data_IF_226854388176
#
_entry.id   IF_226854388176
#
_cell.length_a   1.000
_cell.length_b   1.000
_cell.length_c   1.000
_cell.angle_alpha   90.00
_cell.angle_beta   90.00
_cell.angle_gamma   90.00
#
_symmetry.space_group_name_H-M   'P 1'
#
loop_
_entity.id
_entity.type
_entity.pdbx_description
1 polymer ?
#
# COMPACT_ATOMS: atom_id res chain seq x y z
N UNK A 1 26.06 -40.14 -6.40
CA UNK A 1 25.80 -40.08 -4.99
C UNK A 1 25.34 -38.33 -5.14
N UNK A 2 24.14 -37.74 -4.99
CA UNK A 2 23.69 -36.68 -4.69
C UNK A 2 23.75 -36.48 -3.05
N UNK A 3 24.35 -35.73 -2.47
CA UNK A 3 23.51 -35.23 -1.19
C UNK A 3 22.90 -34.52 -0.83
N UNK A 4 21.46 -35.06 -0.58
CA UNK A 4 20.30 -33.86 -0.24
C UNK A 4 20.83 -32.93 0.70
N UNK A 5 20.57 -31.40 0.69
CA UNK A 5 20.65 -30.77 1.56
C UNK A 5 19.98 -30.91 2.04
N UNK A 6 20.39 -31.37 3.24
CA UNK A 6 18.69 -31.37 4.36
C UNK A 6 18.72 -30.08 5.40
N UNK A 7 17.76 -29.11 4.30
CA UNK A 7 17.59 -27.79 5.82
C UNK A 7 16.95 -28.14 6.88
N UNK A 8 18.11 -27.73 8.12
CA UNK A 8 17.90 -27.62 9.48
C UNK A 8 16.68 -27.19 9.70
N UNK A 9 15.89 -26.29 9.20
CA UNK A 9 14.57 -25.40 9.71
C UNK A 9 13.66 -25.76 9.08
N UNK A 10 13.46 -27.14 8.19
CA UNK A 10 12.62 -28.02 7.81
C UNK A 10 11.71 -28.82 9.05
N UNK A 11 12.42 -28.42 10.45
CA UNK A 11 11.58 -29.31 11.87
C UNK A 11 11.17 -27.99 12.55
N UNK A 12 11.02 -26.29 12.38
CA UNK A 12 11.19 -26.08 13.24
C UNK A 12 10.31 -25.57 13.25
N UNK A 13 8.95 -25.36 13.01
CA UNK A 13 7.72 -25.37 13.65
C UNK A 13 6.57 -26.06 12.53
N UNK A 14 5.86 -26.79 13.29
CA UNK A 14 4.82 -27.94 12.91
C UNK A 14 3.59 -26.76 13.79
N UNK A 15 3.06 -26.26 12.81
CA UNK A 15 1.82 -25.16 13.02
C UNK A 15 0.76 -25.63 12.51
N UNK A 16 0.09 -25.89 13.80
CA UNK A 16 -0.73 -26.46 13.27
C UNK A 16 -2.39 -25.28 12.74
N UNK A 17 -2.34 -24.81 11.58
CA UNK A 17 -3.15 -23.94 11.14
C UNK A 17 -4.41 -23.76 11.73
N UNK A 18 -5.23 -24.95 12.18
CA UNK A 18 -6.50 -25.39 11.89
C UNK A 18 -7.04 -25.43 13.49
N UNK A 19 -5.55 -24.97 14.80
CA UNK A 19 -6.02 -25.04 15.86
C UNK A 19 -7.18 -23.70 16.28
N UNK A 20 -7.63 -24.05 16.85
CA UNK A 20 -9.10 -23.05 16.87
C UNK A 20 -8.51 -21.81 18.08
N UNK A 21 -7.63 -22.06 18.83
CA UNK A 21 -7.46 -21.11 19.62
C UNK A 21 -6.05 -20.30 18.79
N UNK A 22 -5.43 -20.70 17.89
CA UNK A 22 -4.71 -20.19 16.84
C UNK A 22 -5.35 -18.72 15.67
N UNK A 23 -6.96 -19.45 15.25
CA UNK A 23 -7.89 -19.09 15.05
C UNK A 23 -8.05 -17.65 15.60
N UNK A 24 -8.76 -18.11 17.10
CA UNK A 24 -9.07 -16.93 18.03
C UNK A 24 -7.69 -15.77 18.15
N UNK A 25 -7.17 -15.91 18.13
CA UNK A 25 -5.86 -15.03 18.18
C UNK A 25 -5.37 -14.33 17.25
N UNK A 26 -5.65 -15.13 15.77
CA UNK A 26 -5.52 -14.20 14.30
C UNK A 26 -6.68 -13.39 14.23
N UNK A 27 -8.06 -13.94 14.70
CA UNK A 27 -9.34 -13.13 14.56
C UNK A 27 -8.81 -11.98 15.39
N UNK A 28 -8.40 -11.96 16.57
CA UNK A 28 -8.49 -10.77 17.55
C UNK A 28 -7.13 -9.80 16.99
N UNK A 29 -6.11 -10.65 16.37
CA UNK A 29 -5.09 -9.59 15.74
C UNK A 29 -5.32 -9.10 14.15
N UNK A 30 -6.28 -9.73 13.90
CA UNK A 30 -6.98 -8.79 12.05
C UNK A 30 -7.02 -7.84 12.26
N UNK A 31 -7.77 -7.43 13.40
CA UNK A 31 -8.01 -5.82 13.32
C UNK A 31 -7.00 -5.03 14.09
N UNK A 32 -5.85 -5.51 14.38
CA UNK A 32 -5.00 -5.06 15.06
C UNK A 32 -3.93 -4.46 13.85
N UNK A 33 -4.10 -4.72 12.86
CA UNK A 33 -3.09 -4.79 11.82
C UNK A 33 -2.85 -2.88 12.01
N UNK A 34 -1.12 -3.17 12.39
CA UNK A 34 -0.70 -2.04 13.07
C UNK A 34 -0.94 -0.76 11.59
N UNK A 35 -1.45 0.12 11.61
CA UNK A 35 -1.36 1.44 11.10
C UNK A 35 -0.35 1.91 10.86
N UNK A 36 1.11 1.30 9.91
CA UNK A 36 1.95 1.55 9.80
C UNK A 36 2.40 3.16 9.14
N UNK A 37 1.55 3.52 9.03
CA UNK A 37 1.65 5.30 8.43
C UNK A 37 2.64 5.88 9.46
N UNK A 38 3.11 5.24 10.81
CA UNK A 38 4.03 6.21 11.47
C UNK A 38 5.31 6.15 11.21
N UNK A 39 5.65 4.63 10.21
CA UNK A 39 7.15 4.94 10.78
C UNK A 39 7.63 4.85 8.89
N UNK A 40 6.97 5.53 8.31
CA UNK A 40 7.03 5.50 6.76
C UNK A 40 7.28 7.04 6.57
N UNK A 41 8.31 7.64 6.16
CA UNK A 41 8.76 9.48 5.61
C UNK A 41 7.36 9.68 4.77
N UNK A 42 6.44 10.08 5.22
CA UNK A 42 5.31 10.47 4.29
C UNK A 42 5.88 11.40 3.14
N UNK A 43 5.20 11.13 1.74
CA UNK A 43 5.58 11.76 1.12
C UNK A 43 4.60 12.52 -0.36
N UNK A 44 4.83 13.76 -0.20
CA UNK A 44 3.87 15.04 -0.90
C UNK A 44 3.83 13.60 -2.70
N UNK A 45 2.79 13.14 -2.90
CA UNK A 45 2.55 13.58 -5.07
C UNK A 45 1.62 13.15 -5.42
N UNK A 46 1.71 13.24 -6.73
CA UNK A 46 0.20 13.92 -7.43
C UNK A 46 -0.15 12.59 -7.62
N UNK A 47 -1.88 12.52 -7.71
CA UNK A 47 -2.68 11.69 -7.53
C UNK A 47 -3.80 11.73 -9.25
N UNK A 48 -3.43 10.93 -10.01
CA UNK A 48 -4.14 11.27 -11.20
C UNK A 48 -4.97 9.89 -11.69
N UNK A 49 -6.66 10.41 -11.99
CA UNK A 49 -7.79 9.39 -12.22
C UNK A 49 -7.13 8.60 -13.93
N UNK A 50 -7.22 7.31 -13.69
CA UNK A 50 -6.82 6.72 -15.05
C UNK A 50 -5.51 6.92 -15.47
N UNK A 51 -5.05 5.85 -16.43
CA UNK A 51 -3.39 5.96 -17.21
C UNK A 51 -3.26 6.69 -17.99
N UNK A 52 -3.98 7.71 -18.41
CA UNK A 52 -3.27 8.39 -19.48
C UNK A 52 -3.18 10.22 -19.08
N UNK A 53 -2.11 10.07 -18.65
CA UNK A 53 -1.30 10.94 -17.89
C UNK A 53 -0.07 11.50 -18.56
N UNK A 54 0.24 12.91 -18.82
CA UNK A 54 1.32 13.20 -19.19
C UNK A 54 1.96 14.09 -18.09
N UNK A 55 3.14 13.53 -17.83
CA UNK A 55 4.23 13.95 -16.93
C UNK A 55 4.66 15.60 -17.48
N UNK A 56 4.40 16.84 -16.60
CA UNK A 56 4.74 17.77 -16.91
C UNK A 56 4.49 18.73 -15.55
N UNK A 57 4.86 20.32 -15.23
CA UNK A 57 4.68 21.06 -14.86
C UNK A 57 3.12 21.20 -14.15
N UNK A 58 2.61 21.54 -15.66
CA UNK A 58 0.76 21.72 -15.37
C UNK A 58 -0.03 20.39 -15.47
N UNK A 59 0.80 19.62 -14.69
CA UNK A 59 -0.39 18.06 -14.16
C UNK A 59 -1.14 18.42 -13.51
N UNK A 60 -2.91 18.26 -14.09
CA UNK A 60 -3.53 18.43 -13.21
C UNK A 60 -4.06 17.99 -11.54
N UNK A 61 -3.26 16.77 -11.57
CA UNK A 61 -3.30 15.55 -10.70
C UNK A 61 -3.73 16.06 -8.70
N UNK A 62 -4.78 15.20 -8.28
CA UNK A 62 -4.94 15.89 -6.84
C UNK A 62 -3.71 15.62 -5.88
N UNK A 63 -2.99 16.53 -5.08
CA UNK A 63 -2.36 16.26 -4.31
C UNK A 63 -3.09 15.33 -3.25
N UNK A 64 -1.99 13.98 -3.63
CA UNK A 64 -2.31 13.06 -2.34
C UNK A 64 -0.75 12.68 -1.31
N UNK A 65 -1.08 12.24 -0.37
CA UNK A 65 0.20 12.02 0.70
C UNK A 65 0.25 10.29 0.48
N UNK A 66 1.36 9.50 0.07
CA UNK A 66 2.08 8.43 0.05
C UNK A 66 2.59 7.80 1.50
N UNK A 67 1.79 7.23 2.01
CA UNK A 67 1.80 7.03 3.70
C UNK A 67 2.61 5.82 4.28
N UNK A 68 2.59 4.42 2.99
CA UNK A 68 3.29 3.62 3.48
C UNK A 68 3.70 2.76 2.33
N UNK A 69 4.50 2.04 2.13
CA UNK A 69 4.69 0.82 1.30
C UNK A 69 4.31 -1.01 2.06
N UNK A 70 3.37 -1.37 1.16
CA UNK A 70 2.85 -2.58 1.67
C UNK A 70 3.80 -3.90 1.23
N UNK A 71 5.19 -3.44 0.43
CA UNK A 71 5.96 -4.75 -0.01
C UNK A 71 6.00 -4.39 -1.62
N UNK A 72 6.65 -5.57 -2.29
CA UNK A 72 7.11 -5.48 -3.82
C UNK A 72 5.52 -5.38 -4.33
N UNK A 73 5.55 -3.72 -5.11
CA UNK A 73 4.93 -3.29 -5.60
C UNK A 73 3.48 -2.92 -4.79
N UNK A 74 3.55 -2.83 -3.50
CA UNK A 74 2.54 -2.25 -2.80
C UNK A 74 2.39 -0.74 -2.15
N UNK A 75 1.58 0.13 -2.79
CA UNK A 75 1.79 1.70 -2.29
C UNK A 75 0.37 2.12 -1.46
N UNK A 76 0.52 2.58 -0.45
CA UNK A 76 -0.65 3.23 0.40
C UNK A 76 -0.49 4.48 0.65
N UNK A 77 -1.59 5.25 -0.29
CA UNK A 77 -1.64 6.50 -0.12
C UNK A 77 -2.57 6.98 1.04
N UNK A 78 -3.00 8.48 1.33
CA UNK A 78 -3.70 9.14 2.57
C UNK A 78 -4.87 9.79 1.04
N UNK A 79 -6.16 10.47 0.78
CA UNK A 79 -6.94 11.18 0.48
C UNK A 79 -7.78 11.51 1.66
N UNK A 80 -8.70 12.58 0.72
CA UNK A 80 -9.79 13.60 1.58
C UNK A 80 -10.83 12.92 0.55
N UNK A 81 -10.86 11.51 -0.12
CA UNK A 81 -11.83 11.05 -0.84
C UNK A 81 -12.31 9.64 -0.48
N UNK A 82 -13.08 8.64 -1.13
CA UNK A 82 -12.87 7.21 -1.27
C UNK A 82 -12.14 6.79 -2.24
N UNK A 83 -11.61 6.19 -2.84
CA UNK A 83 -11.08 5.71 -4.32
C UNK A 83 -11.88 4.45 -4.34
N UNK A 84 -12.38 3.99 -5.64
CA UNK A 84 -12.67 2.82 -5.83
C UNK A 84 -11.93 1.45 -5.96
N UNK A 85 -11.90 0.15 -5.83
CA UNK A 85 -11.28 -0.82 -5.91
C UNK A 85 -11.40 -1.38 -7.38
N UNK A 86 -9.87 -1.40 -8.01
CA UNK A 86 -10.11 -1.84 -9.13
C UNK A 86 -9.86 -0.37 -10.40
N UNK A 87 -10.61 0.87 -9.49
CA UNK A 87 -9.51 2.04 -10.43
C UNK A 87 -8.37 1.88 -11.01
N UNK A 88 -7.96 2.18 -11.93
CA UNK A 88 -7.04 2.60 -12.32
C UNK A 88 -6.21 4.32 -12.23
N UNK A 89 -5.61 4.31 -11.75
CA UNK A 89 -5.03 5.13 -11.29
C UNK A 89 -3.42 5.76 -11.63
N UNK A 90 -2.94 7.04 -11.71
CA UNK A 90 -1.21 7.31 -12.08
C UNK A 90 -0.87 7.80 -10.70
N UNK A 91 0.56 7.95 -10.28
CA UNK A 91 1.08 8.52 -9.28
C UNK A 91 2.41 9.18 -10.04
N UNK A 92 2.22 10.76 -9.89
CA UNK A 92 3.41 11.11 -10.12
C UNK A 92 3.99 11.40 -9.05
N UNK A 93 5.02 11.15 -9.12
CA UNK A 93 6.50 11.50 -8.28
C UNK A 93 7.58 12.16 -8.82
N UNK A 94 7.29 13.43 -8.63
CA UNK A 94 8.25 14.57 -8.96
C UNK A 94 9.70 14.16 -7.53
N UNK A 95 10.92 14.04 -8.28
CA UNK A 95 11.59 13.76 -7.78
C UNK A 95 12.52 15.63 -7.67
N UNK A 96 13.07 15.64 -6.54
CA UNK A 96 14.19 16.97 -6.46
C UNK A 96 14.85 17.61 -7.43
N UNK A 97 15.17 16.35 -8.10
CA UNK A 97 15.69 16.83 -9.56
C UNK A 97 14.70 17.76 -11.21
N UNK A 98 13.83 17.35 -10.74
CA UNK A 98 12.41 17.99 -11.47
C UNK A 98 11.91 17.24 -12.64
N UNK A 99 12.61 15.94 -12.46
CA UNK A 99 12.19 14.61 -13.31
C UNK A 99 11.11 14.04 -12.27
N UNK A 100 9.14 13.72 -12.73
CA UNK A 100 8.63 12.93 -12.36
C UNK A 100 9.04 11.97 -12.91
N UNK A 101 8.69 10.66 -11.79
CA UNK A 101 8.53 9.36 -12.17
C UNK A 101 6.86 9.20 -12.33
N UNK A 102 5.97 8.40 -13.09
CA UNK A 102 4.80 8.46 -13.15
C UNK A 102 5.11 6.76 -13.07
N UNK A 103 4.28 6.26 -12.23
CA UNK A 103 3.41 4.88 -11.68
C UNK A 103 2.45 4.85 -11.87
N UNK A 104 1.80 3.99 -12.82
CA UNK A 104 1.11 3.37 -13.16
C UNK A 104 0.39 2.00 -11.97
N UNK A 105 -0.92 2.63 -11.06
CA UNK A 105 -0.94 2.06 -10.45
C UNK A 105 -2.44 1.13 -10.67
N UNK A 106 -2.99 0.10 -9.66
CA UNK A 106 -4.48 -0.42 -9.49
C UNK A 106 -4.77 0.04 -8.10
N UNK A 107 -6.01 0.50 -7.85
CA UNK A 107 -6.41 0.80 -6.35
C UNK A 107 -6.91 -1.09 -5.87
N UNK A 108 -6.50 -1.45 -5.14
CA UNK A 108 -6.38 -2.77 -4.48
C UNK A 108 -7.79 -2.65 -3.54
N UNK A 109 -7.53 -1.81 -2.60
CA UNK A 109 -8.68 -1.39 -1.37
C UNK A 109 -8.66 -0.30 -0.89
N UNK A 110 -9.93 0.64 -0.92
CA UNK A 110 -9.88 1.60 -0.06
C UNK A 110 -10.44 1.35 1.50
N UNK A 111 -10.31 2.00 2.42
CA UNK A 111 -10.84 2.18 3.90
C UNK A 111 -10.60 3.34 4.35
N UNK A 112 -11.53 3.69 5.32
CA UNK A 112 -12.03 5.65 6.13
C UNK A 112 -10.71 4.94 7.04
N UNK A 113 -9.93 6.17 7.48
CA UNK A 113 -8.90 6.50 8.94
C UNK A 113 -9.47 5.96 9.55
N UNK A 114 -9.16 5.14 10.62
CA UNK A 114 -9.34 4.43 11.73
C UNK A 114 -8.52 5.32 13.23
N UNK A 115 -7.59 6.11 12.86
CA UNK A 115 -6.96 6.57 13.70
C UNK A 115 -8.07 7.86 14.65
N UNK A 116 -7.93 8.01 15.65
CA UNK A 116 -8.91 9.02 16.63
C UNK A 116 -8.32 10.52 15.94
N UNK A 117 -6.90 10.93 14.98
CA UNK A 117 -7.30 12.35 14.44
C UNK A 117 -7.91 11.89 13.21
N UNK A 118 -8.21 10.91 12.57
CA UNK A 118 -8.76 10.54 11.15
C UNK A 118 -10.28 10.66 11.51
N UNK A 119 -11.09 10.95 12.24
CA UNK A 119 -12.31 10.89 13.01
C UNK A 119 -13.10 12.50 12.56
N UNK A 120 -14.12 12.33 11.80
CA UNK A 120 -14.70 14.05 11.84
C UNK A 120 -13.87 14.72 10.13
N UNK A 121 -12.80 14.12 9.89
CA UNK A 121 -11.59 14.39 8.44
C UNK A 121 -12.14 14.32 7.15
N UNK A 122 -12.98 13.16 7.44
CA UNK A 122 -12.99 12.53 5.67
C UNK A 122 -11.62 11.49 5.26
N UNK A 123 -10.67 11.58 5.90
CA UNK A 123 -9.82 10.42 5.68
C UNK A 123 -10.11 9.34 4.91
N UNK A 124 -9.45 8.59 4.11
CA UNK A 124 -9.27 7.59 3.14
C UNK A 124 -7.85 7.20 3.11
N UNK A 125 -7.29 6.18 3.00
CA UNK A 125 -6.27 5.14 2.99
C UNK A 125 -6.52 3.86 1.78
N UNK A 126 -6.14 4.32 0.67
CA UNK A 126 -5.62 3.44 -0.25
C UNK A 126 -4.86 2.29 -0.74
N UNK A 127 -4.75 1.60 -0.81
CA UNK A 127 -3.82 0.61 -0.91
C UNK A 127 -3.71 0.56 -2.46
N UNK A 128 -2.66 0.66 -3.40
CA UNK A 128 -1.98 0.60 -4.54
C UNK A 128 -1.21 -0.33 -4.80
N UNK A 129 -1.55 -0.83 -6.04
CA UNK A 129 -0.27 -2.11 -6.74
C UNK A 129 0.13 -1.22 -7.98
N UNK A 130 1.07 -1.13 -7.73
CA UNK A 130 2.14 -0.58 -8.69
C UNK A 130 2.28 -1.56 -9.78
N UNK A 131 1.58 -1.14 -11.00
CA UNK A 131 2.40 -1.94 -12.28
C UNK A 131 3.96 -1.88 -12.58
N UNK A 132 4.56 -2.65 -12.54
CA UNK A 132 6.11 -2.10 -13.05
C UNK A 132 5.81 -2.05 -14.45
N UNK A 133 6.36 -0.48 -14.87
CA UNK A 133 6.50 -0.19 -16.01
C UNK A 133 7.89 -1.23 -16.31
N UNK A 134 8.15 -1.97 -17.39
CA UNK A 134 8.94 -2.50 -17.80
C UNK A 134 10.36 -1.40 -18.25
#
# INVERSE_FOLDING_TARGET
MTRRFNDPTSKLVDVDWDDPRLQDLLQKIEGLRLDNRGTFKARPVRLHLGWHVISGPDSSGVPVTVVGDSGPGGLVIKTDFPLQPGEPVTLDRRLATGVGSLLQCDVERCKSGSRPEDQGHGVFISWLRVHRTR
#
